data_IF_954696430510
#
_entry.id   IF_954696430510
#
_cell.length_a   1.000
_cell.length_b   1.000
_cell.length_c   1.000
_cell.angle_alpha   90.00
_cell.angle_beta   90.00
_cell.angle_gamma   90.00
#
_symmetry.space_group_name_H-M   'P 1'
#
loop_
_entity.id
_entity.type
_entity.pdbx_description
1 polymer ?
#
# COMPACT_ATOMS: atom_id res chain seq x y z
N UNK A 1 24.72 -20.36 14.32
CA UNK A 1 23.71 -19.81 12.91
C UNK A 1 23.80 -18.46 13.24
N UNK A 2 24.86 -17.63 12.21
CA UNK A 2 24.30 -16.23 11.82
C UNK A 2 22.63 -15.99 11.54
N UNK A 3 21.90 -15.80 12.05
CA UNK A 3 20.18 -15.45 11.39
C UNK A 3 21.10 -13.71 10.81
N UNK A 4 21.61 -13.95 9.68
CA UNK A 4 21.48 -12.64 8.80
C UNK A 4 19.98 -12.51 7.99
N UNK A 5 19.41 -11.51 8.62
CA UNK A 5 17.95 -11.27 8.01
C UNK A 5 18.48 -10.51 6.78
N UNK A 6 17.94 -11.17 5.67
CA UNK A 6 18.26 -10.95 4.58
C UNK A 6 17.23 -9.92 3.57
N UNK A 7 17.87 -8.43 3.48
CA UNK A 7 17.21 -7.10 2.78
C UNK A 7 16.00 -8.18 1.46
N UNK A 8 16.52 -9.20 1.16
CA UNK A 8 15.42 -10.18 0.13
C UNK A 8 13.76 -10.42 0.96
N UNK A 9 14.33 -10.51 1.99
CA UNK A 9 12.67 -10.60 2.90
C UNK A 9 12.57 -9.40 3.97
N UNK A 10 12.79 -8.40 3.57
CA UNK A 10 12.21 -6.91 3.91
C UNK A 10 11.32 -6.30 3.14
N UNK A 11 10.48 -5.73 3.26
CA UNK A 11 9.92 -4.73 2.51
C UNK A 11 9.66 -2.89 3.39
N UNK A 12 9.70 -2.41 2.68
CA UNK A 12 9.99 -0.84 2.97
C UNK A 12 8.63 -0.05 2.33
N UNK A 13 7.97 0.76 3.57
CA UNK A 13 6.47 1.17 2.96
C UNK A 13 6.98 2.55 2.25
N UNK A 14 6.12 2.87 2.04
CA UNK A 14 5.85 4.23 1.77
C UNK A 14 5.24 5.71 2.41
N UNK A 15 4.92 4.81 3.41
CA UNK A 15 4.30 6.15 4.46
C UNK A 15 5.48 7.32 4.97
N UNK A 16 6.22 6.80 5.01
CA UNK A 16 7.65 7.88 5.95
C UNK A 16 7.97 9.10 4.48
N UNK A 17 7.27 8.62 3.05
CA UNK A 17 7.79 9.69 2.39
C UNK A 17 6.53 10.48 1.43
N UNK A 18 5.31 10.54 2.50
CA UNK A 18 3.92 11.07 2.49
C UNK A 18 4.46 12.77 1.95
N UNK A 19 5.64 13.35 2.35
CA UNK A 19 5.86 15.08 2.04
C UNK A 19 6.50 15.11 0.78
N UNK A 20 6.80 13.99 -0.14
CA UNK A 20 7.91 13.42 -1.01
C UNK A 20 6.31 12.71 -2.37
N UNK A 21 6.30 13.42 -3.86
CA UNK A 21 5.82 12.63 -4.51
C UNK A 21 6.22 10.98 -4.65
N UNK A 22 5.49 10.19 -4.91
CA UNK A 22 5.64 8.52 -5.19
C UNK A 22 6.60 8.26 -5.77
N UNK A 23 6.81 8.70 -7.15
CA UNK A 23 8.05 8.83 -8.00
C UNK A 23 9.38 8.83 -6.99
N UNK A 24 9.13 9.68 -6.12
CA UNK A 24 10.49 9.73 -5.12
C UNK A 24 10.90 8.72 -4.61
N UNK A 25 9.97 8.14 -3.82
CA UNK A 25 9.96 6.59 -3.10
C UNK A 25 10.54 5.44 -4.18
N UNK A 26 10.32 5.32 -5.16
CA UNK A 26 10.38 4.28 -6.30
C UNK A 26 11.69 4.62 -6.60
N UNK A 27 12.48 5.64 -6.93
CA UNK A 27 13.38 6.25 -7.16
C UNK A 27 14.74 5.59 -6.25
N UNK A 28 13.93 6.26 -4.99
CA UNK A 28 15.30 5.73 -3.78
C UNK A 28 15.27 4.30 -3.63
N UNK A 29 13.76 3.69 -3.57
CA UNK A 29 13.97 2.04 -3.80
C UNK A 29 15.05 1.51 -4.99
N UNK A 30 14.87 1.78 -5.88
CA UNK A 30 15.75 1.56 -6.80
C UNK A 30 17.23 1.37 -6.72
N UNK A 31 17.22 3.15 -6.17
CA UNK A 31 19.23 3.00 -5.60
C UNK A 31 19.20 2.57 -4.53
N UNK A 32 18.27 2.16 -3.85
CA UNK A 32 19.13 1.17 -2.58
C UNK A 32 18.74 -0.47 -3.19
N UNK A 33 18.44 -0.47 -4.37
CA UNK A 33 18.34 -2.45 -4.58
C UNK A 33 17.14 -2.70 -3.76
N UNK A 34 16.38 -2.42 -3.12
CA UNK A 34 15.04 -2.91 -2.29
C UNK A 34 14.22 -3.66 -3.43
N UNK A 35 13.86 -4.78 -2.63
CA UNK A 35 13.15 -5.47 -4.14
C UNK A 35 11.65 -5.24 -3.72
N UNK A 36 11.18 -5.42 -2.31
CA UNK A 36 9.77 -5.53 -2.14
C UNK A 36 9.25 -4.42 -1.06
N UNK A 37 8.13 -4.12 -1.90
CA UNK A 37 7.35 -2.88 -0.82
C UNK A 37 6.16 -3.45 -0.98
N UNK A 38 5.56 -2.64 0.63
CA UNK A 38 4.76 -2.48 1.55
C UNK A 38 3.89 -1.51 1.13
N UNK A 39 2.74 -1.12 -0.11
CA UNK A 39 2.08 -0.15 -0.59
C UNK A 39 1.02 0.37 -0.05
N UNK A 40 1.88 1.49 1.44
CA UNK A 40 0.47 2.04 2.36
C UNK A 40 -0.74 2.92 1.38
N UNK A 41 -1.68 2.33 1.52
CA UNK A 41 -3.16 3.18 0.51
C UNK A 41 -3.66 4.42 1.24
N UNK A 42 -3.23 5.45 1.33
CA UNK A 42 -3.42 6.72 1.86
C UNK A 42 -3.11 8.13 1.42
N UNK A 43 -3.59 9.26 1.50
CA UNK A 43 -3.26 10.26 1.08
C UNK A 43 -2.10 10.75 1.59
N UNK A 44 -0.59 11.11 0.34
CA UNK A 44 -1.34 11.59 -1.33
C UNK A 44 -0.62 11.03 -2.18
N UNK A 45 -0.46 9.43 -1.53
CA UNK A 45 0.10 8.53 -2.59
C UNK A 45 -0.88 7.93 -3.60
N UNK A 46 -1.69 7.13 -3.05
CA UNK A 46 -2.58 6.22 -3.23
C UNK A 46 -4.13 6.17 -2.60
N UNK A 47 -5.34 6.84 -2.82
CA UNK A 47 -6.38 7.39 -2.35
C UNK A 47 -7.04 6.25 -3.11
N UNK A 48 -8.21 4.99 -2.05
CA UNK A 48 -8.89 4.26 -2.91
C UNK A 48 -9.86 4.61 -2.96
N UNK A 49 -10.25 5.80 -3.84
CA UNK A 49 -11.50 6.77 -4.85
C UNK A 49 -12.12 5.55 -5.90
N UNK A 50 -13.43 6.55 -6.20
CA UNK A 50 -13.25 5.66 -7.95
C UNK A 50 -12.91 5.69 -8.94
N UNK A 51 -11.52 6.06 -8.93
CA UNK A 51 -10.83 6.05 -9.78
C UNK A 51 -9.27 5.08 -9.69
N UNK A 52 -9.24 4.41 -8.29
CA UNK A 52 -7.92 3.97 -7.56
C UNK A 52 -7.69 2.61 -9.13
N UNK A 53 -8.48 1.90 -9.46
CA UNK A 53 -7.47 0.73 -10.56
C UNK A 53 -6.84 1.49 -11.49
N UNK A 54 -7.18 2.80 -12.04
CA UNK A 54 -6.13 3.47 -13.20
C UNK A 54 -4.68 3.97 -12.26
N UNK A 55 -5.06 4.22 -10.83
CA UNK A 55 -3.84 4.88 -9.98
C UNK A 55 -3.00 3.93 -10.19
N UNK A 56 -4.19 2.24 -9.18
CA UNK A 56 -2.89 1.11 -9.36
C UNK A 56 -2.12 0.70 -10.44
N UNK A 57 -2.65 0.59 -11.63
CA UNK A 57 -1.92 0.04 -12.78
C UNK A 57 -0.83 1.55 -13.16
N UNK A 58 -0.80 2.80 -12.83
CA UNK A 58 -0.04 3.42 -12.75
C UNK A 58 1.03 3.31 -11.96
N UNK A 59 0.77 2.82 -10.72
CA UNK A 59 1.83 2.36 -9.56
C UNK A 59 2.77 1.21 -9.78
N UNK A 60 1.78 0.05 -9.99
CA UNK A 60 2.44 -1.12 -10.94
C UNK A 60 3.44 -0.72 -11.92
N UNK A 61 3.44 -0.16 -12.96
CA UNK A 61 4.20 0.62 -13.96
C UNK A 61 5.38 1.11 -12.89
N UNK A 62 5.19 2.23 -11.79
CA UNK A 62 6.09 2.89 -11.37
C UNK A 62 7.31 1.61 -10.72
N UNK A 63 6.48 0.91 -9.85
CA UNK A 63 6.98 -0.57 -8.95
C UNK A 63 7.84 -1.34 -10.32
N UNK A 64 7.28 -1.74 -11.11
CA UNK A 64 8.42 -2.65 -11.65
C UNK A 64 9.20 -1.69 -12.17
N UNK A 65 8.85 0.12 -13.37
CA UNK A 65 10.58 0.61 -14.01
C UNK A 65 11.25 0.54 -12.80
N UNK A 66 11.11 0.58 -11.25
CA UNK A 66 12.24 0.72 -10.05
C UNK A 66 12.73 -0.68 -10.02
N UNK A 67 12.26 -1.60 -10.51
CA UNK A 67 12.56 -3.08 -10.06
C UNK A 67 12.03 -3.84 -8.96
N UNK A 68 11.46 -3.26 -8.34
CA UNK A 68 10.61 -3.54 -7.21
C UNK A 68 9.06 -4.11 -7.26
N UNK A 69 9.04 -4.74 -6.60
CA UNK A 69 7.63 -5.72 -6.29
C UNK A 69 6.43 -5.17 -5.01
N UNK A 70 5.47 -5.05 -5.40
CA UNK A 70 4.26 -4.51 -4.21
C UNK A 70 3.88 -6.04 -3.80
N UNK A 71 4.43 -6.27 -2.09
CA UNK A 71 4.37 -7.79 -1.87
C UNK A 71 2.75 -7.35 -0.75
N UNK A 72 2.57 -6.27 -0.31
CA UNK A 72 1.76 -5.80 0.56
C UNK A 72 0.88 -4.58 0.34
N UNK A 73 -0.07 -4.60 0.30
CA UNK A 73 -1.25 -3.18 0.34
C UNK A 73 -1.62 -3.48 1.86
N UNK A 74 -1.26 -2.23 2.30
CA UNK A 74 -1.71 -1.58 3.79
C UNK A 74 -2.55 -0.45 3.95
N UNK A 75 -3.90 -0.31 4.37
CA UNK A 75 -4.69 0.69 3.93
C UNK A 75 -4.59 1.41 4.82
N UNK A 76 -4.98 2.89 4.82
CA UNK A 76 -4.91 3.90 5.97
C UNK A 76 -6.27 3.33 6.57
N UNK A 77 -5.74 3.21 8.54
CA UNK A 77 -6.78 2.87 9.25
C UNK A 77 -6.92 4.10 10.71
N UNK A 78 -5.91 5.13 10.64
CA UNK A 78 -5.76 5.74 11.51
C UNK A 78 -6.67 7.04 11.05
N UNK A 79 -6.38 7.49 10.70
CA UNK A 79 -6.94 8.95 9.27
C UNK A 79 -8.29 8.96 9.43
N UNK A 80 -8.83 7.32 8.73
CA UNK A 80 -10.19 7.48 8.48
C UNK A 80 -11.64 6.99 9.33
N UNK A 81 -12.75 7.28 9.48
CA UNK A 81 -13.54 7.12 10.55
C UNK A 81 -14.14 5.43 10.29
N UNK A 82 -13.24 5.06 9.99
CA UNK A 82 -13.32 3.25 10.06
C UNK A 82 -12.87 2.32 11.60
N UNK A 83 -13.61 1.27 12.00
CA UNK A 83 -13.42 0.75 13.19
C UNK A 83 -13.92 -0.46 12.85
N UNK A 84 -13.46 -1.39 12.95
CA UNK A 84 -13.91 -2.67 12.73
C UNK A 84 -14.46 -3.49 14.23
N UNK A 85 -13.85 -2.91 15.37
CA UNK A 85 -15.20 -2.82 16.76
C UNK A 85 -16.18 -2.30 17.00
N UNK A 86 -16.25 -1.17 16.01
CA UNK A 86 -17.42 -0.40 16.48
C UNK A 86 -18.43 -1.23 16.33
N UNK A 87 -19.44 -0.49 17.40
CA UNK A 87 -20.99 -0.98 17.90
C UNK A 87 -21.90 -0.28 17.62
N UNK A 88 -22.13 0.71 16.91
CA UNK A 88 -23.08 1.12 15.93
C UNK A 88 -22.73 0.82 14.59
N UNK A 89 -24.18 0.46 13.98
CA UNK A 89 -24.36 -0.04 12.39
C UNK A 89 -23.84 1.14 11.46
N UNK A 90 -23.65 2.46 11.10
CA UNK A 90 -23.08 3.14 10.28
C UNK A 90 -22.22 2.87 10.54
N UNK A 91 -21.51 2.92 11.38
CA UNK A 91 -19.50 2.99 11.16
C UNK A 91 -19.31 1.85 10.92
N UNK A 92 -19.77 0.34 11.44
CA UNK A 92 -19.92 -0.93 11.18
C UNK A 92 -20.15 -1.13 9.19
N UNK A 93 -21.06 -0.53 9.49
CA UNK A 93 -21.33 -0.78 7.52
C UNK A 93 -20.60 -0.09 6.69
N UNK A 94 -19.97 1.12 7.21
CA UNK A 94 -18.96 2.16 6.51
C UNK A 94 -17.45 1.29 6.41
N UNK A 95 -16.77 0.81 7.67
CA UNK A 95 -15.71 0.03 7.83
C UNK A 95 -16.10 -1.15 6.95
N UNK A 96 -16.82 -2.04 6.48
CA UNK A 96 -17.21 -3.05 5.79
C UNK A 96 -16.77 -2.82 4.56
N UNK A 97 -17.42 -2.05 3.96
CA UNK A 97 -17.42 -1.19 2.88
C UNK A 97 -15.87 -0.65 2.45
N UNK A 98 -15.03 -0.37 3.24
CA UNK A 98 -14.22 0.23 2.77
C UNK A 98 -13.05 -0.89 2.52
N UNK A 99 -13.14 -2.19 3.84
CA UNK A 99 -12.05 -2.76 3.41
C UNK A 99 -12.48 -3.37 2.18
N UNK A 100 -13.58 -3.63 2.23
CA UNK A 100 -13.91 -4.21 0.71
C UNK A 100 -13.21 -4.24 -0.09
N UNK A 101 -12.95 -2.58 -0.28
CA UNK A 101 -12.83 -1.83 -1.45
C UNK A 101 -11.46 -1.82 -1.62
N UNK A 102 -10.94 -1.62 -0.11
CA UNK A 102 -9.72 -1.97 0.10
C UNK A 102 -8.48 -3.43 -0.46
N UNK A 103 -9.53 -4.67 -0.17
CA UNK A 103 -9.11 -5.76 -0.88
C UNK A 103 -9.31 -5.58 -2.91
N UNK A 104 -10.57 -5.16 -2.95
CA UNK A 104 -10.46 -4.83 -4.40
C UNK A 104 -8.97 -3.69 -5.10
N UNK A 105 -8.55 -3.05 -4.30
CA UNK A 105 -7.17 -2.04 -4.42
C UNK A 105 -6.08 -3.11 -4.45
N UNK A 106 -5.69 -4.16 -3.30
CA UNK A 106 -5.05 -4.78 -2.87
C UNK A 106 -4.51 -5.91 -4.46
N UNK A 107 -5.71 -6.20 -4.75
CA UNK A 107 -5.98 -7.21 -6.02
C UNK A 107 -5.47 -6.24 -7.23
N UNK A 108 -6.33 -5.34 -7.90
CA UNK A 108 -5.49 -3.91 -8.63
C UNK A 108 -4.03 -3.71 -8.74
N UNK A 109 -3.31 -3.50 -7.59
CA UNK A 109 -1.91 -3.70 -7.32
C UNK A 109 -1.23 -4.88 -7.30
N UNK A 110 -1.94 -6.01 -7.67
CA UNK A 110 -1.34 -7.28 -7.67
C UNK A 110 -0.42 -7.60 -6.53
N UNK A 111 -0.92 -7.09 -5.25
CA UNK A 111 -0.45 -7.35 -4.09
C UNK A 111 -0.66 -8.75 -3.57
N UNK A 112 -0.01 -9.73 -3.39
CA UNK A 112 -0.18 -10.75 -2.84
C UNK A 112 -1.02 -10.46 -1.45
N UNK A 113 -0.57 -9.88 -0.67
CA UNK A 113 -0.97 -9.47 0.58
C UNK A 113 -1.74 -8.63 0.89
N UNK A 114 -2.42 -8.32 2.23
CA UNK A 114 -3.38 -7.13 2.62
C UNK A 114 -3.29 -6.80 4.39
N UNK A 115 -2.85 -6.18 4.76
CA UNK A 115 -2.64 -6.33 5.70
C UNK A 115 -3.82 -4.88 6.71
#
# INVERSE_FOLDING_TARGET
MKNTISFEKAAVMNYHYIFYPLQHFFDTMQRLEVKNVDLWSGYPHFIIDEDFRNKAKEICRMSRNAGTRIICCTPEQCRYPVNMAATDRETKERTIRYHLRCLEAAAALEAPMYQ
#
